data_IF_729990458826
#
_entry.id   IF_729990458826
#
_cell.length_a   1.000
_cell.length_b   1.000
_cell.length_c   1.000
_cell.angle_alpha   90.00
_cell.angle_beta   90.00
_cell.angle_gamma   90.00
#
_symmetry.space_group_name_H-M   'P 1'
#
loop_
_entity.id
_entity.type
_entity.pdbx_description
1 polymer ?
#
# COMPACT_ATOMS: atom_id res chain seq x y z
N UNK A 1 -130.20 -46.07 52.66
CA UNK A 1 -128.76 -44.95 52.41
C UNK A 1 -127.47 -45.19 53.19
N UNK A 2 -126.57 -45.41 52.89
CA UNK A 2 -125.10 -45.49 53.28
C UNK A 2 -124.70 -46.42 53.09
N UNK A 3 -124.18 -46.59 52.00
CA UNK A 3 -122.81 -47.43 51.51
C UNK A 3 -122.05 -48.40 52.36
N UNK A 4 -121.30 -49.26 52.25
CA UNK A 4 -119.42 -49.39 52.10
C UNK A 4 -119.02 -50.49 51.72
N UNK A 5 -118.36 -50.74 50.57
CA UNK A 5 -117.34 -51.35 50.36
C UNK A 5 -117.37 -52.63 49.91
N UNK A 6 -117.41 -53.23 48.84
CA UNK A 6 -116.98 -54.73 48.58
C UNK A 6 -114.82 -54.33 48.61
N UNK A 7 -114.71 -55.52 49.48
CA UNK A 7 -113.04 -55.61 49.39
C UNK A 7 -112.78 -56.80 48.14
N UNK A 8 -112.24 -56.07 47.31
CA UNK A 8 -111.21 -56.98 46.11
C UNK A 8 -110.17 -57.66 46.68
N UNK A 9 -109.56 -58.44 46.66
CA UNK A 9 -108.49 -59.51 46.53
C UNK A 9 -107.68 -58.59 45.99
N UNK A 10 -105.97 -58.72 46.28
CA UNK A 10 -105.12 -58.95 45.24
C UNK A 10 -104.89 -59.46 44.57
N UNK A 11 -104.73 -59.67 43.52
CA UNK A 11 -103.82 -60.53 42.47
C UNK A 11 -102.21 -60.59 42.70
N UNK A 12 -101.88 -61.78 42.39
CA UNK A 12 -100.51 -61.59 42.73
C UNK A 12 -100.00 -61.24 41.12
N UNK A 13 -98.86 -60.29 41.37
CA UNK A 13 -98.21 -59.73 39.98
C UNK A 13 -97.28 -60.92 39.51
N UNK A 14 -97.33 -61.06 38.36
CA UNK A 14 -96.49 -61.85 37.32
C UNK A 14 -94.84 -61.11 37.11
N UNK A 15 -93.88 -61.88 37.79
CA UNK A 15 -92.94 -61.75 37.19
C UNK A 15 -92.53 -61.47 35.97
N UNK A 16 -92.01 -60.29 35.77
CA UNK A 16 -91.56 -60.10 33.83
C UNK A 16 -89.98 -60.28 34.18
N UNK A 17 -89.32 -60.45 32.97
CA UNK A 17 -88.50 -61.16 32.45
C UNK A 17 -87.42 -59.86 32.29
N UNK A 18 -86.53 -59.70 33.49
CA UNK A 18 -85.18 -58.63 33.51
C UNK A 18 -84.94 -58.44 32.25
N UNK A 19 -84.84 -57.43 31.34
CA UNK A 19 -84.78 -56.91 29.93
C UNK A 19 -82.56 -56.79 30.21
N UNK A 20 -82.15 -57.48 29.26
CA UNK A 20 -80.65 -57.51 29.87
C UNK A 20 -80.62 -55.48 28.80
N UNK A 21 -79.61 -55.20 30.39
CA UNK A 21 -79.04 -53.92 30.38
C UNK A 21 -78.29 -53.59 29.31
N UNK A 22 -78.03 -52.87 28.09
CA UNK A 22 -76.77 -52.84 27.51
C UNK A 22 -75.75 -51.77 28.00
N UNK A 23 -74.31 -52.40 28.39
CA UNK A 23 -73.60 -51.50 29.08
C UNK A 23 -73.05 -51.35 27.78
N UNK A 24 -73.36 -50.00 28.03
CA UNK A 24 -72.22 -48.86 26.79
C UNK A 24 -70.73 -49.15 28.05
N UNK A 25 -69.59 -49.53 27.07
CA UNK A 25 -68.36 -49.47 27.63
C UNK A 25 -67.92 -48.03 27.14
N UNK A 26 -67.14 -47.32 27.33
CA UNK A 26 -66.33 -45.94 26.77
C UNK A 26 -65.51 -46.69 26.01
N UNK A 27 -64.64 -46.15 24.37
CA UNK A 27 -63.66 -46.50 23.98
C UNK A 27 -62.80 -46.04 24.03
N UNK A 28 -61.58 -46.62 24.39
CA UNK A 28 -60.68 -45.96 25.12
C UNK A 28 -60.08 -44.66 24.07
N UNK A 29 -59.99 -43.70 25.05
CA UNK A 29 -59.58 -42.22 24.92
C UNK A 29 -58.28 -42.58 24.18
N UNK A 30 -57.90 -42.18 22.83
CA UNK A 30 -56.77 -42.25 22.12
C UNK A 30 -55.37 -41.82 22.93
N UNK A 31 -54.58 -42.56 23.50
CA UNK A 31 -53.58 -41.61 24.23
C UNK A 31 -53.10 -40.68 23.53
N UNK A 32 -52.88 -39.25 23.73
CA UNK A 32 -52.41 -37.89 23.08
C UNK A 32 -50.80 -38.28 22.99
N UNK A 33 -51.01 -38.29 21.38
CA UNK A 33 -49.23 -38.23 20.89
C UNK A 33 -48.76 -37.55 21.36
N UNK A 34 -47.61 -37.59 22.65
CA UNK A 34 -46.34 -36.92 22.97
C UNK A 34 -45.75 -36.22 21.59
N UNK A 35 -46.59 -35.09 20.92
CA UNK A 35 -45.89 -34.40 20.11
C UNK A 35 -44.48 -33.92 20.16
N UNK A 36 -43.29 -34.10 19.63
CA UNK A 36 -42.04 -33.92 19.78
C UNK A 36 -41.85 -33.23 20.00
N UNK A 37 -42.51 -31.75 20.40
CA UNK A 37 -41.95 -30.29 20.44
C UNK A 37 -40.93 -30.01 21.46
N UNK A 38 -40.55 -30.32 22.28
CA UNK A 38 -39.06 -30.43 23.24
C UNK A 38 -37.81 -31.05 22.42
N UNK A 39 -37.84 -31.72 20.90
CA UNK A 39 -37.07 -32.47 20.49
C UNK A 39 -36.70 -30.96 19.77
N UNK A 40 -38.37 -30.53 18.57
CA UNK A 40 -37.83 -29.84 17.62
C UNK A 40 -36.93 -27.89 18.46
N UNK A 41 -37.51 -27.98 20.06
CA UNK A 41 -37.16 -26.37 20.19
C UNK A 41 -35.56 -26.58 21.08
N UNK A 42 -34.88 -28.05 21.33
CA UNK A 42 -33.85 -27.97 21.57
C UNK A 42 -32.95 -28.16 19.71
N UNK A 43 -32.95 -28.77 18.97
CA UNK A 43 -32.25 -28.92 17.68
C UNK A 43 -32.85 -26.99 17.26
N UNK A 44 -33.83 -26.47 17.85
CA UNK A 44 -33.75 -24.62 17.25
C UNK A 44 -32.94 -24.17 17.87
N UNK A 45 -32.59 -24.42 19.18
CA UNK A 45 -31.93 -23.32 20.09
C UNK A 45 -30.65 -24.24 19.88
N UNK A 46 -30.22 -25.21 19.71
CA UNK A 46 -28.73 -25.87 19.06
C UNK A 46 -28.26 -24.77 18.28
N UNK A 47 -28.78 -25.11 17.44
CA UNK A 47 -28.81 -24.68 15.87
C UNK A 47 -28.25 -23.00 15.98
N UNK A 48 -29.32 -22.17 16.81
CA UNK A 48 -29.03 -20.86 16.77
C UNK A 48 -27.45 -20.85 17.62
N UNK A 49 -27.70 -21.70 18.61
CA UNK A 49 -26.30 -21.69 19.56
C UNK A 49 -25.02 -22.18 18.62
N UNK A 50 -24.78 -23.08 17.57
CA UNK A 50 -24.28 -22.93 16.60
C UNK A 50 -23.58 -21.84 15.49
N UNK A 51 -24.94 -21.37 15.44
CA UNK A 51 -24.74 -20.09 14.41
C UNK A 51 -23.99 -19.10 15.04
N UNK A 52 -23.99 -18.64 16.09
CA UNK A 52 -23.66 -17.58 16.93
C UNK A 52 -22.11 -17.97 17.30
N UNK A 53 -21.74 -19.23 17.78
CA UNK A 53 -20.49 -19.60 17.85
C UNK A 53 -19.56 -19.64 16.61
N UNK A 54 -19.92 -20.09 15.32
CA UNK A 54 -19.59 -19.80 13.65
C UNK A 54 -19.17 -18.38 13.40
N UNK A 55 -20.49 -17.75 13.97
CA UNK A 55 -20.15 -15.70 13.92
C UNK A 55 -19.09 -15.43 14.52
N UNK A 56 -18.87 -15.57 15.67
CA UNK A 56 -17.70 -15.18 16.21
C UNK A 56 -16.14 -15.73 16.23
N UNK A 57 -16.14 -16.85 15.55
CA UNK A 57 -14.88 -17.68 15.24
C UNK A 57 -14.17 -17.20 13.95
N UNK A 58 -15.29 -16.72 12.85
CA UNK A 58 -15.33 -15.96 11.19
C UNK A 58 -14.69 -14.60 12.00
N UNK A 59 -15.49 -13.84 13.31
CA UNK A 59 -15.25 -12.32 13.49
C UNK A 59 -14.02 -12.53 13.63
N UNK A 60 -13.74 -13.48 14.74
CA UNK A 60 -11.72 -13.82 15.15
C UNK A 60 -10.79 -13.63 14.21
N UNK A 61 -11.03 -14.45 12.93
CA UNK A 61 -10.60 -15.02 12.28
C UNK A 61 -10.29 -13.52 11.25
N UNK A 62 -11.27 -13.25 10.64
CA UNK A 62 -11.03 -11.81 9.94
C UNK A 62 -10.79 -10.87 10.41
N UNK A 63 -10.71 -10.53 11.98
CA UNK A 63 -9.56 -9.40 12.50
C UNK A 63 -8.19 -9.81 12.77
N UNK A 64 -8.00 -10.92 12.47
CA UNK A 64 -6.43 -11.97 12.28
C UNK A 64 -5.91 -11.28 10.89
N UNK A 65 -7.00 -11.68 9.85
CA UNK A 65 -6.71 -11.31 8.38
C UNK A 65 -6.52 -9.77 8.40
N UNK A 66 -7.35 -8.76 8.93
CA UNK A 66 -7.23 -7.61 8.66
C UNK A 66 -5.97 -6.72 9.24
N UNK A 67 -5.18 -7.73 10.15
CA UNK A 67 -3.82 -6.88 10.58
C UNK A 67 -3.00 -7.04 9.90
N UNK A 68 -2.86 -8.63 9.66
CA UNK A 68 -1.94 -8.64 8.54
C UNK A 68 -1.83 -8.41 7.27
N UNK A 69 -2.89 -7.91 6.35
CA UNK A 69 -3.57 -6.99 5.04
C UNK A 69 -3.08 -5.82 5.07
N UNK A 70 -3.43 -4.90 6.30
CA UNK A 70 -2.89 -4.39 7.04
C UNK A 70 -0.78 -3.69 7.34
N UNK A 71 -0.77 -4.21 7.98
CA UNK A 71 1.17 -4.83 7.93
C UNK A 71 1.48 -4.61 6.59
N UNK A 72 0.98 -5.63 5.53
CA UNK A 72 1.43 -5.98 3.89
C UNK A 72 1.31 -4.38 3.11
N UNK A 73 0.25 -4.26 3.71
CA UNK A 73 -0.26 -2.19 3.00
C UNK A 73 0.96 -1.54 3.42
N UNK A 74 1.05 -1.26 4.71
CA UNK A 74 2.04 -0.61 5.47
C UNK A 74 3.14 -0.83 4.46
N UNK A 75 3.89 -2.01 4.31
CA UNK A 75 5.05 -2.28 3.96
C UNK A 75 5.12 -2.12 2.35
N UNK A 76 4.10 -1.89 1.50
CA UNK A 76 4.03 -1.79 0.47
C UNK A 76 4.05 -0.26 0.29
N UNK A 77 3.30 0.72 1.05
CA UNK A 77 3.51 1.92 1.07
C UNK A 77 4.63 2.33 0.96
N UNK A 78 5.40 1.84 2.31
CA UNK A 78 6.98 2.34 2.79
C UNK A 78 7.63 2.31 1.64
N UNK A 79 7.70 0.86 0.71
CA UNK A 79 8.44 0.29 -0.30
C UNK A 79 8.05 1.42 -1.92
N UNK A 80 6.90 1.83 -1.94
CA UNK A 80 7.08 2.62 -2.97
C UNK A 80 7.28 4.10 -3.01
N UNK A 81 6.81 4.69 -1.50
CA UNK A 81 8.00 5.96 -1.28
C UNK A 81 9.54 5.62 -1.37
N UNK A 82 9.74 4.73 -1.00
CA UNK A 82 11.46 4.52 -1.34
C UNK A 82 11.76 4.64 -2.73
N UNK A 83 11.02 3.88 -3.27
CA UNK A 83 11.28 3.75 -5.22
C UNK A 83 10.64 5.21 -5.55
N UNK A 84 10.02 5.79 -4.97
CA UNK A 84 9.61 6.99 -5.96
C UNK A 84 10.73 8.37 -5.03
N UNK A 85 11.06 8.30 -4.07
CA UNK A 85 12.27 8.89 -3.81
C UNK A 85 14.12 8.86 -4.66
N UNK A 86 13.98 7.39 -4.98
CA UNK A 86 15.04 6.87 -5.22
C UNK A 86 15.64 7.14 -6.93
N UNK A 87 14.05 6.89 -7.55
CA UNK A 87 13.92 7.31 -9.11
C UNK A 87 14.22 9.08 -9.06
N UNK A 88 13.22 10.01 -8.23
CA UNK A 88 13.85 11.43 -7.96
C UNK A 88 15.40 11.60 -7.84
N UNK A 89 16.11 10.57 -7.27
CA UNK A 89 17.44 11.04 -6.89
C UNK A 89 17.94 10.81 -8.09
N UNK A 90 17.65 9.38 -8.84
CA UNK A 90 18.32 9.25 -10.45
C UNK A 90 18.09 10.16 -11.91
N UNK A 91 17.00 10.82 -11.42
CA UNK A 91 16.29 11.78 -12.89
C UNK A 91 16.91 13.17 -12.42
N UNK A 92 17.35 13.30 -11.36
CA UNK A 92 18.46 14.38 -10.23
C UNK A 92 19.62 14.05 -11.23
N UNK A 93 20.47 13.62 -10.89
CA UNK A 93 22.04 12.85 -11.61
C UNK A 93 21.78 12.93 -13.04
N UNK A 94 20.67 12.33 -13.57
CA UNK A 94 20.90 12.25 -15.25
C UNK A 94 20.55 13.10 -15.94
N UNK A 95 20.32 14.01 -14.89
CA UNK A 95 19.01 15.48 -15.89
C UNK A 95 20.21 16.21 -16.78
N UNK A 96 20.20 16.51 -17.91
CA UNK A 96 20.88 17.32 -19.10
C UNK A 96 21.44 18.56 -18.14
N UNK A 97 21.50 19.52 -16.91
CA UNK A 97 21.86 20.58 -16.36
C UNK A 97 23.00 20.11 -15.46
N UNK A 98 22.36 18.97 -14.82
CA UNK A 98 23.54 18.21 -14.27
C UNK A 98 24.49 17.48 -14.44
N UNK A 99 24.66 17.25 -15.69
CA UNK A 99 25.67 16.00 -16.34
C UNK A 99 26.45 17.50 -17.03
N UNK A 100 25.95 18.37 -17.09
CA UNK A 100 26.72 19.28 -17.96
C UNK A 100 27.51 20.10 -16.81
N UNK A 101 27.34 20.19 -16.38
CA UNK A 101 28.02 20.90 -14.65
C UNK A 101 29.42 20.37 -14.57
N UNK A 102 29.10 18.64 -14.78
CA UNK A 102 29.73 17.76 -14.28
C UNK A 102 31.09 17.61 -15.47
N UNK A 103 30.26 17.41 -16.35
CA UNK A 103 31.34 17.69 -17.46
C UNK A 103 32.50 19.03 -17.47
N UNK A 104 31.70 19.89 -17.59
CA UNK A 104 32.26 21.27 -17.19
C UNK A 104 33.65 21.13 -16.27
N UNK A 105 32.93 20.86 -15.05
CA UNK A 105 34.37 20.42 -13.95
C UNK A 105 35.08 19.03 -14.60
N UNK A 106 34.98 18.15 -15.51
CA UNK A 106 36.10 17.84 -15.80
C UNK A 106 36.65 18.24 -17.26
N UNK A 107 36.79 19.53 -17.47
CA UNK A 107 37.09 19.91 -18.76
C UNK A 107 36.60 20.18 -20.10
N UNK A 108 35.47 19.30 -19.87
CA UNK A 108 34.71 19.41 -21.27
C UNK A 108 33.75 20.39 -21.50
N UNK A 109 33.78 20.63 -22.88
CA UNK A 109 33.40 22.28 -23.39
C UNK A 109 32.49 21.61 -24.25
N UNK A 110 30.96 22.30 -24.07
CA UNK A 110 29.96 22.15 -25.05
C UNK A 110 30.11 22.50 -26.68
N UNK A 111 30.13 21.76 -27.68
CA UNK A 111 30.47 22.32 -28.91
C UNK A 111 29.45 23.04 -29.33
N UNK A 112 29.23 24.00 -30.52
CA UNK A 112 28.39 24.90 -30.45
C UNK A 112 28.26 24.55 -32.38
N UNK A 113 29.23 24.17 -33.60
CA UNK A 113 29.52 24.10 -34.13
C UNK A 113 29.94 22.79 -34.93
N UNK A 114 28.80 21.72 -34.52
CA UNK A 114 28.93 20.13 -34.67
C UNK A 114 29.30 20.32 -36.27
N UNK A 115 30.24 19.15 -36.91
CA UNK A 115 31.02 18.95 -38.17
C UNK A 115 30.20 17.37 -38.27
N UNK A 116 30.13 17.14 -39.47
CA UNK A 116 28.84 16.14 -39.84
C UNK A 116 29.72 14.82 -40.56
N UNK A 117 30.00 13.86 -39.97
CA UNK A 117 30.36 12.83 -41.46
C UNK A 117 29.53 11.72 -42.04
N UNK A 118 29.68 12.35 -43.67
CA UNK A 118 28.99 11.36 -44.29
C UNK A 118 29.15 9.72 -44.45
N UNK A 119 28.51 8.87 -43.81
CA UNK A 119 28.75 7.47 -44.15
C UNK A 119 28.91 6.99 -45.52
N UNK A 120 28.53 7.19 -46.12
CA UNK A 120 27.96 6.84 -47.69
C UNK A 120 29.30 6.51 -48.19
N UNK A 121 29.99 8.19 -48.47
CA UNK A 121 31.40 8.01 -49.39
C UNK A 121 32.15 8.65 -48.23
N UNK A 122 32.31 9.35 -47.02
CA UNK A 122 33.29 9.54 -45.72
C UNK A 122 33.40 10.83 -46.10
N UNK A 123 32.72 11.52 -46.38
CA UNK A 123 33.04 13.42 -46.25
C UNK A 123 32.95 13.73 -45.18
N UNK A 124 33.63 14.60 -44.84
CA UNK A 124 33.43 15.68 -43.51
C UNK A 124 32.55 16.92 -44.17
N UNK A 125 31.56 16.83 -43.49
CA UNK A 125 30.84 18.24 -43.66
C UNK A 125 30.81 19.42 -42.44
N UNK A 126 31.48 20.47 -43.06
CA UNK A 126 31.69 21.59 -42.41
C UNK A 126 33.85 21.94 -42.09
N UNK A 127 34.21 23.10 -41.13
CA UNK A 127 35.19 23.20 -40.82
C UNK A 127 35.27 22.51 -39.75
N UNK A 128 36.05 21.33 -39.41
CA UNK A 128 36.77 20.87 -38.17
C UNK A 128 37.10 22.16 -37.04
N UNK A 129 36.96 22.97 -35.88
CA UNK A 129 37.49 23.78 -35.04
C UNK A 129 37.09 22.88 -34.15
N UNK A 130 38.72 23.43 -32.91
CA UNK A 130 38.18 22.80 -31.48
C UNK A 130 37.03 24.10 -30.68
N UNK A 131 36.31 23.19 -30.12
CA UNK A 131 35.04 24.02 -29.10
C UNK A 131 35.75 25.14 -28.43
N UNK A 132 35.59 26.03 -28.91
CA UNK A 132 35.84 27.20 -27.51
C UNK A 132 34.20 27.51 -26.86
N UNK A 133 34.78 27.34 -25.68
CA UNK A 133 33.66 27.93 -24.23
C UNK A 133 34.53 27.77 -23.10
N UNK A 134 34.06 29.27 -22.35
CA UNK A 134 34.30 29.35 -21.13
C UNK A 134 33.91 28.99 -19.61
N UNK A 135 34.46 28.66 -19.12
CA UNK A 135 33.68 28.59 -18.27
C UNK A 135 32.19 28.87 -17.86
N UNK A 136 31.19 28.43 -17.51
CA UNK A 136 29.77 28.40 -17.39
C UNK A 136 29.08 28.27 -19.17
N UNK A 137 29.74 28.30 -20.21
CA UNK A 137 29.30 27.80 -21.66
C UNK A 137 27.68 26.79 -21.24
N UNK A 138 27.64 26.04 -20.24
CA UNK A 138 26.98 24.93 -20.38
C UNK A 138 25.78 25.10 -19.03
N UNK A 139 26.24 26.35 -18.68
CA UNK A 139 25.46 27.28 -17.36
C UNK A 139 24.11 27.14 -17.89
N UNK A 140 22.70 26.65 -17.17
CA UNK A 140 21.34 26.79 -17.46
C UNK A 140 20.92 27.96 -17.26
N UNK A 141 20.52 28.44 -18.55
CA UNK A 141 19.35 29.40 -18.32
C UNK A 141 18.45 29.62 -17.59
N UNK A 142 18.09 28.42 -17.12
CA UNK A 142 16.19 27.83 -16.36
C UNK A 142 16.82 27.45 -14.63
N UNK A 143 16.29 27.61 -13.80
CA UNK A 143 16.96 27.22 -12.67
C UNK A 143 16.47 25.49 -12.60
N UNK A 144 17.25 24.89 -11.99
CA UNK A 144 16.53 23.65 -11.80
C UNK A 144 16.65 23.62 -9.80
N UNK A 145 15.52 23.55 -9.39
CA UNK A 145 15.80 22.91 -7.99
C UNK A 145 16.17 22.02 -7.62
N UNK A 146 15.82 20.98 -8.43
CA UNK A 146 16.01 19.42 -8.17
C UNK A 146 17.94 19.20 -8.00
N UNK A 147 18.81 20.32 -8.91
CA UNK A 147 20.17 19.88 -8.57
C UNK A 147 20.53 21.02 -7.37
N UNK A 148 19.80 21.56 -6.68
CA UNK A 148 20.12 22.36 -5.06
C UNK A 148 20.63 21.39 -4.10
N UNK A 149 21.77 21.41 -3.62
CA UNK A 149 22.43 21.06 -2.78
C UNK A 149 23.44 19.12 -3.11
N UNK A 150 23.30 19.16 -4.07
CA UNK A 150 24.07 17.63 -4.41
C UNK A 150 25.44 18.89 -4.83
N UNK A 151 26.54 18.68 -4.52
CA UNK A 151 27.99 19.03 -4.67
C UNK A 151 28.44 18.63 -5.95
N UNK A 152 28.89 19.30 -6.68
CA UNK A 152 29.37 18.98 -8.03
C UNK A 152 31.32 18.50 -7.81
N UNK A 153 31.03 17.21 -6.76
CA UNK A 153 32.38 16.99 -6.67
C UNK A 153 33.09 16.07 -7.45
N UNK A 154 33.56 16.66 -8.59
CA UNK A 154 34.50 15.95 -9.02
C UNK A 154 36.21 16.74 -9.15
N UNK A 155 36.27 16.96 -8.80
CA UNK A 155 38.16 17.14 -8.16
C UNK A 155 38.56 15.80 -9.14
N UNK A 156 38.92 15.63 -10.61
CA UNK A 156 39.69 15.24 -11.54
C UNK A 156 40.32 16.10 -11.63
N UNK A 157 41.71 16.04 -11.17
CA UNK A 157 42.97 16.70 -11.90
C UNK A 157 42.40 16.71 -13.77
N UNK A 158 42.97 18.42 -14.22
CA UNK A 158 43.65 18.25 -15.59
C UNK A 158 43.89 17.21 -16.36
N UNK A 159 43.90 16.10 -16.56
CA UNK A 159 44.00 15.26 -17.84
C UNK A 159 44.51 15.95 -18.88
N UNK A 160 45.96 16.66 -18.58
CA UNK A 160 47.24 16.48 -19.64
C UNK A 160 46.62 15.50 -21.22
N UNK A 161 45.99 15.63 -22.34
CA UNK A 161 45.42 14.90 -23.11
C UNK A 161 47.50 15.37 -24.18
N UNK A 162 48.03 14.40 -23.78
CA UNK A 162 49.46 14.56 -24.95
C UNK A 162 49.06 14.63 -26.34
N UNK A 163 49.05 15.98 -26.62
CA UNK A 163 49.20 16.16 -28.21
C UNK A 163 50.59 16.19 -29.09
N UNK A 164 51.20 14.96 -29.04
CA UNK A 164 52.39 15.19 -29.03
C UNK A 164 53.09 16.13 -30.77
N UNK A 165 53.91 16.92 -30.55
CA UNK A 165 54.20 18.27 -31.66
C UNK A 165 55.66 19.11 -30.53
N UNK A 166 56.86 18.07 -30.25
CA UNK A 166 57.77 18.52 -29.35
C UNK A 166 58.27 19.85 -30.28
N UNK A 167 59.89 20.44 -29.63
CA UNK A 167 60.05 21.26 -28.45
C UNK A 167 60.51 22.39 -28.26
N UNK A 168 60.31 23.16 -27.37
CA UNK A 168 61.46 24.81 -27.85
C UNK A 168 60.82 25.65 -25.96
N UNK A 169 61.99 25.54 -25.44
CA UNK A 169 62.08 26.54 -24.09
C UNK A 169 62.28 26.20 -23.02
N UNK A 170 62.98 25.98 -21.88
CA UNK A 170 62.81 26.08 -20.99
C UNK A 170 63.64 27.21 -20.35
N UNK A 171 62.49 27.56 -19.22
CA UNK A 171 63.49 28.89 -18.61
C UNK A 171 62.39 28.72 -17.14
N UNK A 172 63.09 28.75 -15.97
CA UNK A 172 63.02 28.36 -14.77
C UNK A 172 62.66 29.66 -13.93
N UNK A 173 62.34 29.64 -12.98
CA UNK A 173 62.05 30.78 -12.14
C UNK A 173 61.64 29.43 -10.59
N UNK A 174 62.98 29.83 -9.75
CA UNK A 174 62.29 29.50 -8.25
C UNK A 174 61.23 29.59 -7.64
N UNK A 175 61.09 29.46 -6.45
CA UNK A 175 59.63 29.31 -5.61
C UNK A 175 59.76 30.41 -4.62
N UNK A 176 59.08 31.50 -4.30
CA UNK A 176 58.40 32.00 -3.51
C UNK A 176 57.68 31.62 -2.81
N UNK A 177 57.80 31.80 -1.46
CA UNK A 177 56.67 31.56 -0.37
C UNK A 177 57.00 33.20 0.27
N UNK A 178 55.73 33.51 0.81
CA UNK A 178 56.10 33.61 2.32
C UNK A 178 54.51 33.11 2.66
N UNK A 179 54.70 32.74 3.88
CA UNK A 179 53.45 32.36 4.64
C UNK A 179 52.83 33.18 5.48
N UNK A 180 51.09 32.56 5.73
CA UNK A 180 50.30 33.67 6.25
C UNK A 180 49.35 32.71 6.73
N UNK A 181 49.15 31.93 8.06
CA UNK A 181 47.88 30.96 8.73
C UNK A 181 46.39 32.22 8.72
N UNK A 182 45.85 31.36 9.40
CA UNK A 182 44.63 31.30 8.87
C UNK A 182 43.52 32.60 9.90
N UNK A 183 42.62 33.12 9.22
CA UNK A 183 41.79 34.10 9.98
C UNK A 183 40.32 33.38 9.82
N UNK A 184 40.08 32.38 10.85
CA UNK A 184 38.23 32.70 10.60
C UNK A 184 37.81 33.47 11.31
N UNK A 185 36.28 33.86 10.90
CA UNK A 185 35.55 34.43 11.64
C UNK A 185 34.14 33.48 11.41
N UNK A 186 33.91 32.58 12.86
CA UNK A 186 32.43 32.50 13.16
C UNK A 186 31.35 33.51 13.23
N UNK A 187 30.85 33.47 12.57
CA UNK A 187 29.35 34.10 12.38
C UNK A 187 28.29 33.71 11.61
N UNK A 188 27.78 32.70 12.10
CA UNK A 188 26.56 33.01 13.46
C UNK A 188 25.06 33.65 12.76
N UNK A 189 24.71 32.90 12.06
CA UNK A 189 23.37 33.13 11.33
C UNK A 189 22.68 32.35 10.54
N UNK A 190 21.62 31.28 11.15
CA UNK A 190 20.84 30.22 10.41
C UNK A 190 19.67 31.05 9.69
N UNK A 191 19.62 31.14 8.59
CA UNK A 191 18.28 31.65 8.02
C UNK A 191 17.32 30.85 7.97
N UNK A 192 15.89 31.34 8.86
CA UNK A 192 14.76 30.92 9.13
C UNK A 192 14.04 30.93 7.87
N UNK A 193 13.39 29.86 7.30
CA UNK A 193 12.56 29.91 6.26
C UNK A 193 11.14 30.75 6.51
N UNK A 194 11.40 31.51 5.01
CA UNK A 194 10.30 32.04 4.61
C UNK A 194 8.90 31.70 4.59
N UNK A 195 7.87 31.60 5.03
CA UNK A 195 6.70 30.82 4.23
C UNK A 195 6.22 31.97 3.43
N UNK A 196 5.95 31.55 2.02
CA UNK A 196 5.21 32.25 1.55
C UNK A 196 3.64 30.87 1.13
#
# INVERSE_FOLDING_TARGET
MSAVQAQSLPAPRRVGPERPQRRLRPAPERAARSKPRLAYAVIALGGVAVIIVAQLLLSIAVTQGAYEIDALQMQQTALTRDEQKLSEDLDRVESPQFLATKAEGLGMVPNSDPVYLRLSDGAVLGEPKAAEGGAGASAPLVPNALIDGVPPTGNAQAGETPIGGTPGQAAGAAPDAPAGAPAAPVDGGLPTPATH
#
